data_IF_599628589830
#
_entry.id   IF_599628589830
#
_cell.length_a   1.000
_cell.length_b   1.000
_cell.length_c   1.000
_cell.angle_alpha   90.00
_cell.angle_beta   90.00
_cell.angle_gamma   90.00
#
_symmetry.space_group_name_H-M   'P 1'
#
loop_
_entity.id
_entity.type
_entity.pdbx_description
1 polymer ?
#
# COMPACT_ATOMS: atom_id res chain seq x y z
N UNK A 1 9.79 10.39 -6.61
CA UNK A 1 10.38 9.68 -5.66
C UNK A 1 11.29 8.67 -6.62
N UNK A 2 12.74 8.95 -6.25
CA UNK A 2 14.25 8.12 -6.93
C UNK A 2 13.94 7.03 -6.20
N UNK A 3 14.46 5.99 -6.84
CA UNK A 3 14.95 4.53 -6.43
C UNK A 3 15.48 4.52 -5.16
N UNK A 4 16.35 5.74 -5.43
CA UNK A 4 17.73 5.76 -4.34
C UNK A 4 16.73 6.19 -2.86
N UNK A 5 15.84 7.31 -3.29
CA UNK A 5 14.92 7.30 -2.00
C UNK A 5 14.10 6.37 -1.60
N UNK A 6 13.49 5.14 -2.60
CA UNK A 6 12.46 4.42 -2.30
C UNK A 6 13.85 3.56 -1.59
N UNK A 7 14.76 3.14 -1.45
CA UNK A 7 15.45 2.37 -0.63
C UNK A 7 16.00 2.74 0.28
N UNK A 8 16.19 4.14 0.50
CA UNK A 8 16.46 5.00 1.55
C UNK A 8 15.53 4.63 3.18
N UNK A 9 14.28 4.46 2.10
CA UNK A 9 12.63 4.38 2.69
C UNK A 9 12.67 3.18 3.19
N UNK A 10 12.67 2.17 2.69
CA UNK A 10 12.43 0.68 3.07
C UNK A 10 13.96 0.43 3.91
N UNK A 11 14.58 0.66 4.24
CA UNK A 11 16.18 0.42 4.88
C UNK A 11 15.02 0.78 6.81
N UNK A 12 14.55 1.97 6.80
CA UNK A 12 14.16 2.45 7.60
C UNK A 12 13.31 1.47 8.48
N UNK A 13 12.12 1.31 7.23
CA UNK A 13 10.84 0.34 7.29
C UNK A 13 11.40 -1.13 8.02
N UNK A 14 12.52 -1.87 7.09
CA UNK A 14 12.50 -2.84 7.45
C UNK A 14 13.44 -3.32 9.20
N UNK A 15 13.53 -2.21 9.78
CA UNK A 15 14.06 -2.33 10.99
C UNK A 15 12.41 -2.20 12.49
N UNK A 16 11.50 -2.12 11.65
CA UNK A 16 10.13 -1.84 12.32
C UNK A 16 9.41 -3.67 11.89
N UNK A 17 8.41 -3.93 12.96
CA UNK A 17 7.47 -5.17 12.17
C UNK A 17 6.83 -4.90 10.55
N UNK A 18 7.23 -4.04 10.02
CA UNK A 18 6.98 -3.88 8.58
C UNK A 18 7.56 -4.75 7.57
N UNK A 19 7.10 -4.87 6.61
CA UNK A 19 7.42 -6.31 5.50
C UNK A 19 7.61 -5.03 4.62
N UNK A 20 8.63 -5.14 3.66
CA UNK A 20 8.28 -4.24 1.88
C UNK A 20 8.80 -5.65 1.48
N UNK A 21 7.73 -4.79 0.20
CA UNK A 21 8.14 -6.22 -0.99
C UNK A 21 8.31 -4.82 -2.40
N UNK A 22 9.65 -5.12 -3.33
CA UNK A 22 9.83 -4.35 -4.37
C UNK A 22 9.35 -4.98 -5.43
N UNK A 23 8.84 -4.94 -6.38
CA UNK A 23 8.21 -4.69 -7.79
C UNK A 23 9.45 -4.37 -8.75
N UNK A 24 9.67 -5.05 -9.95
CA UNK A 24 10.15 -4.82 -10.70
C UNK A 24 10.03 -5.35 -11.93
N UNK A 25 10.39 -4.56 -12.96
CA UNK A 25 9.98 -5.10 -14.36
C UNK A 25 11.72 -4.72 -15.04
N UNK A 26 11.64 -6.03 -15.46
CA UNK A 26 13.11 -6.31 -15.56
C UNK A 26 14.04 -6.28 -14.70
N UNK A 27 14.98 -5.34 -15.00
CA UNK A 27 15.68 -4.36 -13.65
C UNK A 27 15.54 -3.24 -13.16
N UNK A 28 14.23 -2.93 -13.35
CA UNK A 28 13.78 -1.78 -13.01
C UNK A 28 12.69 -2.00 -12.12
N UNK A 29 12.56 -1.30 -10.62
CA UNK A 29 12.29 -0.91 -9.85
C UNK A 29 10.73 -0.10 -10.00
N UNK A 30 9.72 -0.74 -10.10
CA UNK A 30 8.80 -0.33 -10.08
C UNK A 30 7.40 0.34 -9.28
N UNK A 31 7.59 -0.64 -8.29
CA UNK A 31 6.57 -0.10 -7.44
C UNK A 31 7.30 -0.86 -5.82
N UNK A 32 6.56 -0.71 -5.06
CA UNK A 32 6.53 -1.27 -3.49
C UNK A 32 5.73 -1.16 -2.45
N UNK A 33 5.37 -2.47 -1.89
CA UNK A 33 4.44 -2.51 -0.90
C UNK A 33 5.01 -2.82 0.51
N UNK A 34 4.45 -1.79 1.67
CA UNK A 34 4.56 -2.04 3.08
C UNK A 34 3.59 -2.38 3.57
N UNK A 35 3.48 -3.23 4.52
CA UNK A 35 2.13 -4.33 5.41
C UNK A 35 2.91 -4.95 6.83
N UNK A 36 2.14 -5.15 7.62
CA UNK A 36 2.28 -5.44 8.79
C UNK A 36 1.41 -6.85 8.75
N UNK A 37 2.18 -7.63 9.27
CA UNK A 37 1.16 -8.89 9.11
C UNK A 37 0.58 -9.00 10.96
N UNK A 38 -0.47 -8.92 11.18
CA UNK A 38 -1.24 -9.43 12.44
C UNK A 38 -1.70 -10.81 12.50
N UNK A 39 -2.16 -11.45 14.06
CA UNK A 39 -3.63 -12.37 13.91
C UNK A 39 -4.62 -12.12 13.27
N UNK A 40 -4.42 -12.77 12.19
CA UNK A 40 -5.40 -13.12 11.22
C UNK A 40 -5.66 -11.34 10.36
N UNK A 41 -4.87 -10.95 10.30
CA UNK A 41 -5.21 -9.63 9.54
C UNK A 41 -3.83 -8.95 9.00
N UNK A 42 -3.87 -8.62 7.50
CA UNK A 42 -2.55 -7.48 6.93
C UNK A 42 -2.80 -6.52 6.64
N UNK A 43 -2.39 -5.53 7.20
CA UNK A 43 -2.33 -4.36 7.10
C UNK A 43 -1.83 -3.99 6.22
N UNK A 44 -1.87 -3.15 5.19
CA UNK A 44 -1.52 -2.66 4.14
C UNK A 44 -1.11 -1.04 4.73
N UNK A 45 0.19 -0.57 4.57
CA UNK A 45 0.35 0.72 5.21
C UNK A 45 0.20 1.84 4.11
N UNK A 46 0.96 1.29 3.06
CA UNK A 46 1.70 2.02 1.64
C UNK A 46 1.77 0.98 0.46
N UNK A 47 1.16 1.52 -0.87
CA UNK A 47 1.46 1.25 -2.19
C UNK A 47 1.68 2.05 -2.83
N UNK A 48 3.26 2.00 -3.14
CA UNK A 48 3.88 3.27 -4.17
C UNK A 48 4.26 2.85 -5.36
N UNK A 49 3.73 4.02 -6.54
CA UNK A 49 4.26 3.05 -7.99
C UNK A 49 4.97 4.49 -8.39
N UNK A 50 6.28 3.82 -8.61
CA UNK A 50 7.08 4.84 -9.55
C UNK A 50 6.38 6.01 -10.63
N UNK A 51 6.63 7.19 -10.28
CA UNK A 51 5.78 8.06 -11.55
C UNK A 51 5.76 8.19 -12.48
N UNK A 52 6.67 7.64 -13.65
CA UNK A 52 6.85 7.57 -14.60
C UNK A 52 6.04 6.01 -15.18
N UNK A 53 6.17 5.48 -14.41
CA UNK A 53 5.03 3.84 -14.78
C UNK A 53 3.96 3.74 -13.92
N UNK A 54 2.80 5.17 -13.54
CA UNK A 54 2.16 5.20 -13.08
C UNK A 54 1.12 5.17 -14.42
N UNK A 55 -0.67 4.86 -13.95
CA UNK A 55 -1.54 4.76 -15.20
C UNK A 55 -1.16 3.47 -16.40
N UNK A 56 -0.30 2.87 -16.05
CA UNK A 56 0.06 0.71 -16.89
C UNK A 56 -0.78 0.14 -15.64
N UNK A 57 -1.50 0.62 -15.08
CA UNK A 57 -2.34 -0.87 -14.17
C UNK A 57 -1.05 -1.62 -13.08
N UNK A 58 0.05 -1.09 -13.16
CA UNK A 58 1.22 -1.45 -12.22
C UNK A 58 0.49 -1.78 -10.67
N UNK A 59 -0.14 -0.90 -10.32
CA UNK A 59 -0.82 -0.72 -8.77
C UNK A 59 -1.66 -1.78 -8.61
N UNK A 60 -3.02 -2.06 -9.60
CA UNK A 60 -3.88 -3.67 -10.10
C UNK A 60 -2.70 -4.78 -9.58
N UNK A 61 -1.79 -4.92 -10.26
CA UNK A 61 -0.97 -5.84 -10.65
C UNK A 61 -0.46 -6.19 -9.41
N UNK A 62 0.39 -5.51 -8.91
CA UNK A 62 0.90 -5.42 -7.82
C UNK A 62 0.11 -6.04 -6.20
N UNK A 63 -1.08 -5.61 -6.41
CA UNK A 63 -2.38 -6.21 -5.56
C UNK A 63 -2.46 -7.93 -6.33
N UNK A 64 -2.79 -8.17 -6.99
CA UNK A 64 -2.88 -9.17 -7.52
C UNK A 64 -1.60 -10.36 -6.72
N UNK A 65 -0.58 -9.64 -7.21
CA UNK A 65 0.66 -10.78 -6.70
C UNK A 65 0.39 -10.46 -5.33
N UNK A 66 0.54 -9.88 -4.44
CA UNK A 66 0.43 -9.92 -3.14
C UNK A 66 -0.71 -11.04 -2.73
N UNK A 67 -1.79 -10.80 -3.57
CA UNK A 67 -2.98 -11.74 -3.13
C UNK A 67 -2.75 -13.08 -3.29
N UNK A 68 -2.17 -13.11 -4.22
CA UNK A 68 -2.02 -14.63 -5.09
C UNK A 68 -0.84 -15.27 -4.76
N UNK A 69 0.40 -14.77 -4.57
CA UNK A 69 1.50 -15.63 -4.65
C UNK A 69 2.05 -14.95 -3.03
N UNK A 70 1.98 -14.02 -2.48
CA UNK A 70 2.91 -13.35 -0.87
C UNK A 70 1.73 -13.73 0.04
N UNK A 71 0.51 -13.13 0.33
CA UNK A 71 -0.15 -12.98 1.50
C UNK A 71 -0.72 -14.32 1.50
N UNK A 72 -1.30 -14.73 3.01
CA UNK A 72 -2.15 -15.66 3.51
C UNK A 72 -3.42 -15.80 2.64
N UNK A 73 -4.17 -16.78 2.77
CA UNK A 73 -5.87 -16.55 1.95
C UNK A 73 -6.66 -16.20 2.43
N UNK A 74 -6.39 -16.87 4.05
CA UNK A 74 -6.93 -17.52 5.23
C UNK A 74 -6.92 -15.39 5.79
N UNK A 75 -6.39 -14.88 5.64
CA UNK A 75 -6.32 -13.43 6.22
C UNK A 75 -7.06 -12.32 5.81
N UNK A 76 -7.71 -11.38 6.93
CA UNK A 76 -8.24 -10.51 6.39
C UNK A 76 -7.17 -9.01 6.00
N UNK A 77 -7.80 -8.75 4.99
CA UNK A 77 -6.90 -7.86 4.20
C UNK A 77 -7.36 -6.37 4.51
N UNK A 78 -6.90 -5.27 5.30
CA UNK A 78 -6.96 -3.93 5.56
C UNK A 78 -6.40 -2.88 4.67
N UNK A 79 -6.91 -1.94 4.63
CA UNK A 79 -5.93 -0.33 4.00
C UNK A 79 -6.66 0.76 4.82
N UNK A 80 -5.96 1.74 4.98
CA UNK A 80 -6.73 3.11 5.54
C UNK A 80 -6.49 4.11 3.98
N UNK A 81 -7.78 4.70 4.15
CA UNK A 81 -7.78 5.95 2.83
C UNK A 81 -7.82 7.08 3.58
N UNK A 82 -7.18 8.29 3.00
CA UNK A 82 -8.32 9.52 3.50
C UNK A 82 -9.34 10.04 2.90
N UNK A 83 -10.12 9.51 2.89
CA UNK A 83 -12.17 10.19 2.63
C UNK A 83 -11.59 11.14 1.58
N UNK A 84 -11.05 12.07 1.60
CA UNK A 84 -11.03 13.08 0.60
C UNK A 84 -9.89 12.80 -0.60
N UNK A 85 -9.26 11.87 -0.66
CA UNK A 85 -8.51 11.18 -1.37
C UNK A 85 -9.47 10.28 -2.49
N UNK A 86 -10.39 11.08 -3.19
CA UNK A 86 -11.06 10.32 -4.29
C UNK A 86 -10.78 9.09 -5.20
N UNK A 87 -9.71 9.21 -6.02
CA UNK A 87 -8.77 8.66 -6.67
C UNK A 87 -8.05 7.21 -5.46
N UNK A 88 -7.88 7.79 -4.68
CA UNK A 88 -7.37 6.16 -3.88
C UNK A 88 -8.47 5.56 -3.37
N UNK A 89 -9.54 6.34 -2.62
CA UNK A 89 -10.41 5.61 -2.43
C UNK A 89 -11.48 4.81 -3.82
N UNK A 90 -11.13 5.11 -4.98
CA UNK A 90 -11.67 4.37 -5.98
C UNK A 90 -11.15 3.37 -6.71
N UNK A 91 -9.46 3.53 -6.36
CA UNK A 91 -8.43 2.44 -6.52
C UNK A 91 -9.09 1.45 -5.79
N UNK A 92 -9.18 1.39 -4.20
CA UNK A 92 -8.87 0.76 -3.32
C UNK A 92 -10.28 -0.23 -3.58
N UNK A 93 -11.68 0.22 -3.87
CA UNK A 93 -12.68 -0.12 -4.15
C UNK A 93 -12.47 -0.93 -5.67
N UNK A 94 -11.99 -0.72 -6.09
CA UNK A 94 -11.86 -1.42 -7.64
C UNK A 94 -10.48 -2.67 -7.22
N UNK A 95 -10.30 -2.88 -6.52
CA UNK A 95 -9.42 -3.87 -6.37
C UNK A 95 -9.46 -4.65 -5.34
N UNK A 96 -10.52 -4.46 -5.14
CA UNK A 96 -11.91 -5.35 -4.04
C UNK A 96 -11.92 -4.90 -2.69
N UNK A 97 -11.34 -4.30 -2.15
CA UNK A 97 -11.31 -3.53 -0.75
C UNK A 97 -12.71 -3.14 -0.52
N UNK A 98 -13.82 -3.39 0.32
CA UNK A 98 -14.98 -2.74 0.68
C UNK A 98 -14.85 -1.88 1.90
N UNK A 99 -15.77 -0.53 1.96
CA UNK A 99 -15.69 0.31 3.15
C UNK A 99 -16.11 -0.56 4.33
N UNK A 100 -14.93 -0.35 4.99
CA UNK A 100 -15.68 -1.02 6.69
C UNK A 100 -15.78 -0.43 7.40
N UNK A 101 -15.26 1.06 7.80
CA UNK A 101 -15.07 2.46 9.16
C UNK A 101 -14.88 3.46 8.73
N UNK A 102 -15.82 4.36 9.64
CA UNK A 102 -15.20 5.83 9.31
C UNK A 102 -14.65 6.47 10.49
N UNK A 103 -13.71 6.84 10.14
CA UNK A 103 -12.71 7.87 11.29
C UNK A 103 -13.58 8.99 11.20
N UNK A 104 -13.73 9.72 12.51
CA UNK A 104 -14.25 11.09 12.18
C UNK A 104 -13.43 11.64 12.96
N UNK A 105 -13.15 13.10 13.17
CA UNK A 105 -12.04 13.97 13.92
C UNK A 105 -12.80 14.93 13.83
N UNK A 106 -12.53 15.92 15.41
CA UNK A 106 -12.30 17.32 15.68
C UNK A 106 -10.74 17.91 15.57
N UNK A 107 -10.49 18.60 14.74
CA UNK A 107 -8.86 19.25 14.92
C UNK A 107 -8.99 20.28 15.76
N UNK A 108 -7.61 20.47 16.42
CA UNK A 108 -7.52 21.00 17.91
C UNK A 108 -8.14 22.83 17.25
N UNK A 109 -8.32 23.62 18.18
CA UNK A 109 -8.81 24.96 18.32
C UNK A 109 -7.02 25.76 18.40
N UNK A 110 -6.70 25.91 17.41
CA UNK A 110 -5.06 27.07 17.08
C UNK A 110 -5.89 27.86 16.92
N UNK A 111 -5.88 28.75 18.15
CA UNK A 111 -5.96 30.58 18.13
C UNK A 111 -4.39 31.23 18.23
#
# INVERSE_FOLDING_TARGET
MTVSELEQRMRGWLQSEYTAILFEDGKEAVAYALYREQAGEIYLRQLFVVRNRRREGIGRQTIEILRSQIWPRNKRLTVEVLVKNAAAVAFWRAVGYEDYSLKLEILPNVV
#
